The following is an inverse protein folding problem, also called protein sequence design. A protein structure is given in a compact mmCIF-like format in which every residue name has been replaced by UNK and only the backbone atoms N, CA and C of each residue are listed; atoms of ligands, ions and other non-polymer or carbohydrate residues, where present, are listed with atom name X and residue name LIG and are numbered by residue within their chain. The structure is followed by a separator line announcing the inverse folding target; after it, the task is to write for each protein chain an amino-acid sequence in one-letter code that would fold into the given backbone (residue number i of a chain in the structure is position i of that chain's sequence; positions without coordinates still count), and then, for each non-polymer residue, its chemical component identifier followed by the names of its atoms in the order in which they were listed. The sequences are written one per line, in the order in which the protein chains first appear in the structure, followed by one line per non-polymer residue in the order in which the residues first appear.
data_IF_613739512555
#
_entry.id   IF_613739512555
#
_cell.length_a   1.000
_cell.length_b   1.000
_cell.length_c   1.000
_cell.angle_alpha   90.00
_cell.angle_beta   90.00
_cell.angle_gamma   90.00
#
_symmetry.space_group_name_H-M   'P 1'
#
loop_
_entity.id
_entity.type
_entity.pdbx_description
1 polymer ?
#
# COMPACT_ATOMS: atom_id res chain seq x y z
N UNK A 1 15.07 -16.79 -10.92
CA UNK A 1 13.61 -16.75 -10.62
C UNK A 1 12.73 -17.64 -11.61
N UNK A 2 12.48 -18.75 -11.36
CA UNK A 2 11.35 -19.53 -11.97
C UNK A 2 10.22 -18.79 -11.93
N UNK A 3 9.32 -18.34 -12.93
CA UNK A 3 8.00 -18.04 -13.16
C UNK A 3 6.83 -18.66 -11.96
N UNK A 4 7.25 -19.91 -11.78
CA UNK A 4 6.24 -20.25 -10.32
C UNK A 4 6.37 -19.26 -8.92
N UNK A 5 7.63 -18.86 -8.64
CA UNK A 5 7.78 -18.47 -7.05
C UNK A 5 7.15 -16.80 -6.72
N UNK A 6 7.06 -15.98 -8.00
CA UNK A 6 5.96 -15.25 -7.77
C UNK A 6 4.64 -15.44 -8.21
N UNK A 7 4.26 -16.55 -8.65
CA UNK A 7 2.93 -16.64 -8.66
C UNK A 7 1.73 -16.58 -7.60
N UNK A 8 2.24 -16.83 -6.16
CA UNK A 8 2.14 -16.94 -5.06
C UNK A 8 1.51 -15.27 -4.69
N UNK A 9 2.67 -14.43 -4.98
CA UNK A 9 2.84 -13.29 -3.92
C UNK A 9 2.10 -12.43 -5.34
N UNK A 10 1.75 -12.65 -6.32
CA UNK A 10 1.15 -12.31 -7.50
C UNK A 10 -0.21 -12.06 -7.26
N UNK A 11 -0.71 -13.50 -6.58
CA UNK A 11 -2.13 -13.80 -6.64
C UNK A 11 -2.90 -13.17 -4.91
N UNK A 12 -1.97 -13.30 -4.56
CA UNK A 12 -2.09 -12.58 -2.80
C UNK A 12 -2.50 -10.58 -2.82
N UNK A 13 -1.30 -10.20 -3.85
CA UNK A 13 -1.52 -8.90 -4.03
C UNK A 13 -2.38 -8.33 -4.42
N UNK A 14 -3.17 -9.38 -6.04
CA UNK A 14 -4.12 -9.21 -6.53
C UNK A 14 -5.63 -9.11 -5.66
N UNK A 15 -5.66 -9.88 -4.33
CA UNK A 15 -6.38 -10.48 -3.36
C UNK A 15 -6.06 -8.61 -2.58
N UNK A 16 -5.53 -8.51 -1.98
CA UNK A 16 -5.20 -7.28 -1.27
C UNK A 16 -5.34 -6.47 -2.01
N UNK A 17 -5.02 -6.01 -3.30
CA UNK A 17 -5.70 -4.95 -3.88
C UNK A 17 -7.00 -5.07 -4.13
N UNK A 18 -8.05 -6.34 -4.19
CA UNK A 18 -9.12 -6.08 -4.80
C UNK A 18 -9.64 -5.92 -3.45
N UNK A 19 -9.53 -5.92 -2.46
CA UNK A 19 -9.75 -5.82 -0.81
C UNK A 19 -10.02 -4.39 -0.77
N UNK A 20 -8.66 -3.66 -1.07
CA UNK A 20 -8.84 -1.84 -0.77
C UNK A 20 -9.79 -1.35 -1.75
N UNK A 21 -10.08 -2.00 -2.54
CA UNK A 21 -10.61 -1.30 -4.01
C UNK A 21 -12.04 -1.54 -3.43
N UNK A 22 -12.28 -2.58 -2.91
CA UNK A 22 -13.50 -2.85 -2.95
C UNK A 22 -13.88 -1.76 -1.21
N UNK A 23 -13.06 -1.53 -0.34
CA UNK A 23 -13.25 -0.38 0.39
C UNK A 23 -13.50 0.50 0.07
N UNK A 24 -12.84 1.00 -0.67
CA UNK A 24 -13.15 2.58 -0.91
C UNK A 24 -13.99 2.59 -1.88
N UNK A 25 -14.20 2.03 -3.19
CA UNK A 25 -15.33 2.10 -4.11
C UNK A 25 -16.81 1.97 -3.85
N UNK A 26 -16.78 0.96 -3.39
CA UNK A 26 -17.79 0.29 -2.96
C UNK A 26 -18.34 0.07 -1.74
N UNK A 27 -17.88 -0.59 -0.65
CA UNK A 27 -18.33 -1.00 0.96
C UNK A 27 -18.48 0.67 1.81
N UNK A 28 -17.42 1.56 0.86
CA UNK A 28 -17.20 3.20 1.77
C UNK A 28 -16.73 2.87 3.17
N UNK A 29 -15.54 1.99 3.40
CA UNK A 29 -15.68 1.85 4.67
C UNK A 29 -13.88 1.36 4.94
N UNK A 30 -13.19 2.28 5.91
CA UNK A 30 -12.01 2.25 6.27
C UNK A 30 -11.20 0.60 6.25
N UNK A 31 -11.67 -0.05 7.11
CA UNK A 31 -11.13 -1.51 7.72
C UNK A 31 -10.84 -1.85 6.30
N UNK A 32 -11.63 -2.00 5.09
CA UNK A 32 -11.67 -2.85 4.14
C UNK A 32 -10.21 -1.84 3.34
N UNK A 33 -10.46 -0.70 2.53
CA UNK A 33 -9.90 -0.18 1.96
C UNK A 33 -8.41 -0.05 2.70
N UNK A 34 -7.49 -0.14 4.12
CA UNK A 34 -6.59 0.35 4.83
C UNK A 34 -6.40 -1.27 5.17
N UNK A 35 -7.24 -2.27 4.95
CA UNK A 35 -7.16 -3.47 5.79
C UNK A 35 -5.78 -4.41 4.70
N UNK A 36 -6.54 -3.93 3.37
CA UNK A 36 -5.83 -4.51 1.34
C UNK A 36 -4.28 -3.88 1.50
N UNK A 37 -4.35 -2.56 2.39
CA UNK A 37 -3.15 -2.24 2.14
C UNK A 37 -2.12 -2.97 3.07
N UNK A 38 -2.38 -2.80 4.39
CA UNK A 38 -2.00 -3.62 5.07
C UNK A 38 -1.56 -4.73 5.16
N UNK A 39 -2.61 -5.84 4.65
CA UNK A 39 -2.33 -6.74 4.53
C UNK A 39 -1.14 -7.04 3.21
N UNK A 40 -0.92 -5.73 1.99
CA UNK A 40 -0.69 -6.05 0.80
C UNK A 40 1.11 -5.72 1.54
N UNK A 41 1.04 -5.10 2.47
CA UNK A 41 2.59 -4.82 3.29
C UNK A 41 3.25 -6.24 3.69
N UNK A 42 2.71 -7.03 3.89
CA UNK A 42 3.43 -8.39 4.60
C UNK A 42 4.08 -9.43 3.44
N UNK A 43 3.33 -8.81 1.99
CA UNK A 43 4.57 -9.58 0.76
C UNK A 43 5.67 -9.13 0.31
N UNK A 44 6.18 -7.33 0.35
CA UNK A 44 7.39 -7.04 0.13
C UNK A 44 8.32 -7.52 1.13
N UNK A 45 7.71 -7.45 2.20
CA UNK A 45 8.46 -7.93 3.90
C UNK A 45 8.65 -8.96 3.85
N UNK A 46 7.89 -9.98 3.39
CA UNK A 46 8.59 -11.68 3.20
C UNK A 46 9.48 -11.78 2.68
N UNK A 47 9.24 -11.44 1.00
CA UNK A 47 9.77 -11.68 0.12
C UNK A 47 11.60 -10.98 0.65
N UNK A 48 11.51 -9.80 0.80
CA UNK A 48 12.55 -9.16 0.62
C UNK A 48 13.69 -9.50 1.86
N UNK A 49 12.90 -9.48 3.41
CA UNK A 49 13.50 -10.53 4.57
C UNK A 49 14.13 -12.08 3.81
N UNK A 50 13.70 -12.55 3.16
CA UNK A 50 14.08 -13.62 2.82
C UNK A 50 15.72 -13.05 1.50
N UNK A 51 15.23 -12.39 1.24
CA UNK A 51 17.05 -11.99 0.25
C UNK A 51 17.70 -11.33 1.20
N UNK A 52 17.37 -10.39 2.41
CA UNK A 52 18.05 -9.91 3.34
C UNK A 52 19.37 -11.11 4.26
N UNK A 53 18.25 -11.83 4.46
CA UNK A 53 19.09 -13.40 5.56
C UNK A 53 19.80 -14.29 4.29
N UNK A 54 20.06 -14.22 3.10
CA UNK A 54 21.00 -14.16 1.76
C UNK A 54 21.89 -13.91 1.71
N UNK A 55 21.97 -12.65 1.53
CA UNK A 55 23.00 -11.82 1.62
C UNK A 55 22.29 -10.30 2.67
N UNK A 56 22.84 -10.35 3.62
CA UNK A 56 23.27 -9.02 5.07
C UNK A 56 23.48 -7.82 4.71
N UNK A 57 24.47 -8.13 3.24
CA UNK A 57 24.66 -6.59 2.47
C UNK A 57 24.07 -5.81 1.72
N UNK A 58 22.58 -6.83 1.57
CA UNK A 58 21.58 -6.16 0.96
C UNK A 58 20.91 -5.46 1.40
N UNK A 59 21.46 -3.98 1.72
CA UNK A 59 20.73 -2.58 2.12
C UNK A 59 19.94 -2.33 1.41
N UNK A 60 19.36 -2.30 0.30
CA UNK A 60 17.61 -1.97 -0.45
C UNK A 60 16.40 -3.03 0.29
N UNK A 61 17.14 -4.37 0.20
CA UNK A 61 15.81 -5.46 0.64
C UNK A 61 16.05 -4.75 2.44
N UNK A 62 16.67 -4.67 3.24
CA UNK A 62 16.51 -3.84 4.62
C UNK A 62 15.55 -2.48 4.17
N UNK A 63 15.78 -1.81 3.57
CA UNK A 63 15.32 -0.23 3.50
C UNK A 63 14.24 -0.35 3.33
N UNK A 64 13.85 -1.35 2.36
CA UNK A 64 12.75 -2.11 1.75
C UNK A 64 11.75 -2.58 2.77
N UNK A 65 11.98 -3.11 3.73
CA UNK A 65 11.62 -4.04 4.60
C UNK A 65 10.95 -3.34 5.42
N UNK A 66 11.74 -1.99 6.01
CA UNK A 66 11.49 -0.81 7.18
C UNK A 66 10.23 -0.18 6.61
N UNK A 67 10.51 0.43 5.53
CA UNK A 67 9.42 0.76 4.21
C UNK A 67 7.79 0.28 4.69
N UNK A 68 8.05 -0.79 4.12
CA UNK A 68 6.47 -1.92 4.20
C UNK A 68 6.30 -1.79 5.56
N UNK A 69 7.12 -1.81 6.47
CA UNK A 69 6.94 -2.19 8.44
C UNK A 69 5.85 -0.91 8.38
N UNK A 70 6.71 0.19 8.34
CA UNK A 70 6.13 1.56 8.41
C UNK A 70 4.40 1.54 7.83
N UNK A 71 4.38 1.39 6.58
CA UNK A 71 3.37 1.29 6.02
C UNK A 71 2.21 0.05 6.46
N UNK A 72 2.84 -1.17 7.00
CA UNK A 72 1.67 -1.67 7.29
C UNK A 72 1.10 -0.87 9.07
N UNK A 73 2.15 -0.96 9.60
CA UNK A 73 1.80 0.04 11.07
C UNK A 73 1.10 1.33 10.57
N UNK A 74 0.86 2.28 9.63
CA UNK A 74 0.28 3.30 9.28
C UNK A 74 -0.95 2.92 8.93
N UNK A 75 -1.25 2.14 7.96
CA UNK A 75 -1.77 1.58 7.41
C UNK A 75 -3.18 0.51 8.11
N UNK A 76 -2.73 -0.19 9.84
CA UNK A 76 -3.70 -0.51 10.22
C UNK A 76 -5.53 -0.26 10.51
N UNK A 77 -6.01 -1.32 10.15
CA UNK A 77 -7.53 -0.72 10.17
C UNK A 77 -7.70 -0.73 11.16
N UNK A 78 -7.78 -0.04 12.18
CA UNK A 78 -8.21 -0.10 13.61
C UNK A 78 -8.30 2.10 14.11
N UNK A 79 -7.56 2.61 13.16
CA UNK A 79 -7.20 3.86 13.21
C UNK A 79 -8.68 4.81 12.47
N UNK A 80 -8.53 6.11 12.97
CA UNK A 80 -10.05 7.25 12.17
C UNK A 80 -9.64 7.57 11.19
N UNK A 81 -8.58 6.92 10.36
CA UNK A 81 -8.30 7.74 9.05
C UNK A 81 -8.83 7.54 8.13
N UNK A 82 -8.99 8.08 7.13
CA UNK A 82 -10.22 7.72 6.19
C UNK A 82 -11.59 7.83 7.04
N UNK A 83 -11.84 8.43 7.50
CA UNK A 83 -13.17 9.01 8.66
C UNK A 83 -13.78 10.01 7.87
N UNK A 84 -15.23 10.48 7.62
CA UNK A 84 -15.58 12.02 7.96
C UNK A 84 -14.75 12.81 8.55
N UNK A 85 -14.03 13.71 8.51
CA UNK A 85 -13.03 14.41 8.98
C UNK A 85 -13.89 15.16 10.13
N UNK A 86 -14.01 15.03 11.52
CA UNK A 86 -15.06 15.95 11.78
C UNK A 86 -14.23 17.07 12.41
N UNK A 87 -12.60 17.63 12.45
CA UNK A 87 -12.17 18.47 12.51
C UNK A 87 -11.02 18.96 11.88
N UNK A 88 -9.70 19.74 12.55
CA UNK A 88 -8.80 20.06 11.19
C UNK A 88 -7.62 19.66 11.44
N UNK A 89 -7.39 18.48 12.81
CA UNK A 89 -6.24 17.41 13.56
C UNK A 89 -6.75 16.32 12.31
N UNK A 90 -7.98 15.63 12.55
CA UNK A 90 -8.38 14.72 11.92
C UNK A 90 -8.44 14.87 10.30
N UNK A 91 -8.34 15.23 9.74
CA UNK A 91 -8.13 16.36 8.66
C UNK A 91 -6.78 16.26 7.79
N UNK A 92 -5.44 16.51 8.94
CA UNK A 92 -4.33 17.11 8.64
C UNK A 92 -3.87 15.64 8.70
N UNK A 93 -3.95 14.64 9.45
CA UNK A 93 -3.36 13.69 10.02
C UNK A 93 -3.93 12.40 8.95
N UNK A 94 -5.18 12.61 8.47
CA UNK A 94 -5.43 11.57 7.57
C UNK A 94 -4.70 11.91 5.87
N UNK A 95 -4.47 13.62 5.73
CA UNK A 95 -3.42 13.67 4.56
C UNK A 95 -2.54 13.09 4.75
N UNK A 96 -1.78 13.46 6.00
CA UNK A 96 -0.39 12.63 6.15
C UNK A 96 -0.16 11.12 6.21
N UNK A 97 -0.98 10.77 6.80
CA UNK A 97 -1.35 8.72 6.41
C UNK A 97 -1.52 8.41 4.64
N UNK A 98 -1.99 9.21 4.08
CA UNK A 98 -2.79 8.82 2.75
C UNK A 98 -1.77 9.38 1.41
N UNK A 99 -0.85 10.46 2.14
CA UNK A 99 0.50 10.96 1.29
C UNK A 99 1.88 10.35 1.47
N UNK A 100 1.97 9.64 3.13
CA UNK A 100 3.03 8.43 2.70
C UNK A 100 2.77 7.35 2.28
N UNK A 101 1.46 6.89 2.13
CA UNK A 101 0.98 5.90 1.64
C UNK A 101 1.03 5.65 -0.24
N UNK A 102 0.99 6.81 -0.59
CA UNK A 102 0.98 7.52 -1.68
C UNK A 102 2.37 7.59 -2.26
N UNK A 103 3.16 8.09 -1.62
CA UNK A 103 4.68 8.09 -2.12
C UNK A 103 5.69 7.00 -1.77
N UNK A 104 4.94 5.98 -0.90
CA UNK A 104 5.80 4.37 -0.71
C UNK A 104 5.30 3.82 -2.18
N UNK A 105 3.96 3.60 -2.16
CA UNK A 105 3.99 3.13 -3.41
C UNK A 105 4.22 3.38 -4.78
N UNK A 106 4.24 4.94 -4.97
CA UNK A 106 4.59 5.65 -6.54
C UNK A 106 6.14 5.13 -6.55
N UNK A 107 7.05 5.33 -5.67
CA UNK A 107 8.14 5.32 -5.41
C UNK A 107 8.71 3.42 -5.91
N UNK A 108 7.91 2.64 -5.38
CA UNK A 108 8.05 1.48 -5.52
C UNK A 108 7.17 0.79 -7.26
N UNK A 109 5.88 1.46 -7.06
CA UNK A 109 5.28 1.08 -8.88
C UNK A 109 6.56 1.71 -9.80
N UNK A 110 7.23 2.94 -9.87
CA UNK A 110 8.42 3.30 -10.01
C UNK A 110 9.49 2.20 -10.71
N UNK A 111 10.26 2.43 -9.25
CA UNK A 111 11.29 0.84 -9.69
C UNK A 111 11.30 -0.39 -10.01
N UNK A 112 9.77 -0.52 -10.02
CA UNK A 112 9.63 -2.05 -10.63
C UNK A 112 9.11 -1.77 -11.97
N UNK A 113 8.33 -0.83 -12.42
CA UNK A 113 7.99 -0.85 -13.53
C UNK A 113 9.32 -0.36 -14.51
N UNK A 114 10.42 0.07 -14.01
CA UNK A 114 11.93 0.03 -14.68
C UNK A 114 12.65 -1.07 -14.51
N UNK A 115 12.44 -1.94 -13.77
CA UNK A 115 13.30 -3.27 -13.37
C UNK A 115 12.70 -4.46 -14.69
N UNK A 116 13.18 -4.43 -15.98
CA UNK A 116 12.92 -5.59 -16.65
C UNK A 116 12.93 -7.10 -15.98
N UNK A 117 13.67 -7.02 -14.92
CA UNK A 117 13.56 -8.40 -14.27
C UNK A 117 12.34 -8.50 -13.14
N UNK A 118 11.47 -7.87 -12.75
CA UNK A 118 10.57 -7.87 -12.17
C UNK A 118 9.41 -7.82 -12.74
N UNK A 119 8.25 -9.01 -12.58
CA UNK A 119 6.94 -8.55 -13.18
C UNK A 119 5.95 -7.56 -12.87
N UNK A 120 6.17 -7.01 -14.41
CA UNK A 120 4.86 -5.98 -14.45
C UNK A 120 4.07 -5.62 -13.80
N UNK A 121 3.37 -6.75 -13.61
CA UNK A 121 1.88 -6.75 -12.71
C UNK A 121 1.72 -6.29 -11.79
N UNK A 122 3.38 -7.04 -10.66
CA UNK A 122 3.60 -6.02 -9.58
C UNK A 122 3.31 -4.54 -9.03
N UNK A 123 4.58 -4.12 -10.17
CA UNK A 123 4.65 -2.30 -10.48
C UNK A 123 3.04 -2.03 -10.20
N UNK A 124 2.38 -2.50 -11.52
CA UNK A 124 0.71 -1.89 -11.67
C UNK A 124 0.35 -2.30 -10.05
N UNK A 125 0.11 -3.17 -9.65
CA UNK A 125 -0.30 -3.23 -8.08
C UNK A 125 0.01 -1.52 -7.15
N UNK A 126 1.12 -1.73 -7.18
CA UNK A 126 1.63 -0.36 -6.66
C UNK A 126 0.92 0.89 -6.89
N UNK A 127 0.91 1.34 -8.32
CA UNK A 127 0.48 2.08 -8.98
C UNK A 127 -1.37 2.45 -8.98
N UNK A 128 -1.85 1.03 -9.07
CA UNK A 128 -3.33 1.42 -8.47
C UNK A 128 -3.68 1.69 -7.01
N UNK A 129 -2.65 1.26 -6.01
CA UNK A 129 -2.37 1.82 -4.52
C UNK A 129 -2.02 3.00 -4.79
N UNK A 130 -1.22 3.67 -5.48
CA UNK A 130 -0.87 5.41 -5.71
C UNK A 130 -2.16 6.21 -6.08
N UNK A 131 -3.01 5.31 -6.73
CA UNK A 131 -4.29 6.01 -7.73
C UNK A 131 -5.55 6.31 -6.38
N UNK A 132 -5.47 4.90 -5.75
CA UNK A 132 -6.36 4.89 -4.46
C UNK A 132 -5.95 5.94 -3.81
N UNK A 133 -4.90 6.45 -3.06
CA UNK A 133 -4.42 7.12 -2.26
C UNK A 133 -5.06 8.60 -2.96
N UNK A 134 -4.17 9.14 -4.21
CA UNK A 134 -4.87 10.21 -4.91
C UNK A 134 -6.23 10.34 -4.95
N UNK A 135 -6.90 9.75 -5.26
CA UNK A 135 -8.69 9.71 -5.02
C UNK A 135 -9.01 10.38 -3.26
N UNK A 136 -8.32 9.45 -2.26
CA UNK A 136 -8.61 9.51 -1.01
C UNK A 136 -8.14 11.07 -0.41
N UNK A 137 -7.21 11.65 -0.99
CA UNK A 137 -6.58 12.62 -0.77
C UNK A 137 -7.47 13.94 -1.28
N UNK A 138 -8.00 13.34 -2.34
CA UNK A 138 -8.91 14.52 -3.37
C UNK A 138 -10.30 14.73 -2.48
N UNK A 139 -11.19 13.45 -2.12
CA UNK A 139 -12.06 13.36 -1.30
C UNK A 139 -11.63 14.35 0.31
N UNK A 140 -10.58 13.78 0.52
CA UNK A 140 -10.54 14.43 2.09
C UNK A 140 -10.57 16.54 1.90
N UNK A 141 -9.49 16.84 1.05
CA UNK A 141 -9.48 17.68 0.74
C UNK A 141 -10.91 18.71 0.41
N UNK A 142 -11.65 17.97 -0.47
CA UNK A 142 -12.75 18.84 -0.70
C UNK A 142 -13.91 18.56 0.21
N UNK A 143 -13.76 17.97 1.42
CA UNK A 143 -14.22 17.55 2.65
C UNK A 143 -15.20 16.65 2.01
N UNK A 144 -15.41 15.87 0.91
CA UNK A 144 -16.49 14.64 0.32
C UNK A 144 -16.07 13.47 0.74
N UNK A 145 -15.12 13.01 2.18
CA UNK A 145 -14.92 11.99 2.97
C UNK A 145 -15.76 11.19 3.03
N UNK A 146 -16.35 10.00 2.34
CA UNK A 146 -17.77 9.51 2.69
C UNK A 146 -17.67 7.79 2.89
N UNK A 147 -16.76 7.31 3.91
CA UNK A 147 -16.00 6.23 4.39
C UNK A 147 -16.86 6.26 5.76
N UNK A 148 -17.24 5.19 5.86
CA UNK A 148 -17.23 5.03 7.64
C UNK A 148 -16.33 4.15 8.76
#
# INVERSE_FOLDING_TARGET
MEVNELLIPTILGGICLAISIYGLAVAKDRRYALGGVFLYSFIPISHRLGLFLEDPQDYFSFVTIIIFVCQAIISIPLGGFLSPNKDSVQKTWSLKVQSTILVINSSFAFIILTDPVVPTIIGVYHAIYSLMMLVAISKTLSGNMDMK
#
